data_IF_145196225058
#
_entry.id   IF_145196225058
#
_cell.length_a   1.000
_cell.length_b   1.000
_cell.length_c   1.000
_cell.angle_alpha   90.00
_cell.angle_beta   90.00
_cell.angle_gamma   90.00
#
_symmetry.space_group_name_H-M   'P 1'
#
loop_
_entity.id
_entity.type
_entity.pdbx_description
1 polymer ?
#
# COMPACT_ATOMS: atom_id res chain seq x y z
N UNK A 1 -42.48 20.74 -10.05
CA UNK A 1 -42.62 19.96 -9.06
C UNK A 1 -40.86 19.36 -8.99
N UNK A 2 -39.67 19.31 -8.09
CA UNK A 2 -38.74 19.41 -8.12
C UNK A 2 -37.99 17.73 -9.09
N UNK A 3 -37.44 17.74 -9.94
CA UNK A 3 -37.26 16.57 -10.73
C UNK A 3 -35.65 16.17 -9.68
N UNK A 4 -35.38 16.52 -8.47
CA UNK A 4 -34.30 15.96 -7.37
C UNK A 4 -33.94 14.69 -7.87
N UNK A 5 -33.15 13.85 -8.49
CA UNK A 5 -32.96 12.72 -7.95
C UNK A 5 -32.36 12.24 -7.30
N UNK A 6 -33.43 11.25 -6.26
CA UNK A 6 -33.07 10.94 -4.81
C UNK A 6 -31.20 10.37 -4.51
N UNK A 7 -31.34 11.19 -3.45
CA UNK A 7 -29.39 10.71 -3.81
C UNK A 7 -29.07 8.83 -3.85
N UNK A 8 -28.24 9.07 -4.45
CA UNK A 8 -27.88 7.15 -3.99
C UNK A 8 -27.97 6.71 -3.06
N UNK A 9 -28.89 5.39 -3.26
CA UNK A 9 -28.85 4.55 -1.87
C UNK A 9 -27.27 3.70 -1.55
N UNK A 10 -26.53 4.26 -0.84
CA UNK A 10 -25.58 3.24 -0.30
C UNK A 10 -25.77 1.74 -0.04
N UNK A 11 -25.65 0.90 -0.36
CA UNK A 11 -25.98 -0.35 0.08
C UNK A 11 -24.76 -0.65 1.12
N UNK A 12 -25.58 -1.22 1.87
CA UNK A 12 -24.08 -1.89 3.22
C UNK A 12 -23.26 -2.29 2.97
N UNK A 13 -23.49 -3.42 1.46
CA UNK A 13 -22.16 -4.16 1.31
C UNK A 13 -21.32 -3.31 1.00
N UNK A 14 -21.55 -1.79 0.35
CA UNK A 14 -20.51 -1.20 -0.68
C UNK A 14 -19.90 -0.45 0.63
N UNK A 15 -20.29 -0.29 2.09
CA UNK A 15 -19.30 0.24 2.85
C UNK A 15 -18.33 -0.71 3.76
N UNK A 16 -18.78 -1.51 3.99
CA UNK A 16 -17.63 -3.24 3.85
C UNK A 16 -16.93 -3.21 2.91
N UNK A 17 -17.25 -3.04 1.42
CA UNK A 17 -16.36 -2.89 0.62
C UNK A 17 -15.28 -1.89 0.46
N UNK A 18 -15.70 -0.78 0.57
CA UNK A 18 -14.73 0.42 0.59
C UNK A 18 -13.55 0.07 2.20
N UNK A 19 -14.08 0.00 3.31
CA UNK A 19 -13.84 -0.09 4.31
C UNK A 19 -12.56 -1.15 3.90
N UNK A 20 -12.71 -2.37 3.21
CA UNK A 20 -11.78 -3.55 3.16
C UNK A 20 -10.70 -3.81 2.16
N UNK A 21 -11.27 -2.53 1.14
CA UNK A 21 -9.97 -1.70 -0.05
C UNK A 21 -9.27 -1.37 0.84
N UNK A 22 -9.42 0.25 1.59
CA UNK A 22 -8.93 0.68 2.66
C UNK A 22 -7.76 0.12 3.39
N UNK A 23 -8.28 -1.26 3.91
CA UNK A 23 -7.22 -1.93 4.65
C UNK A 23 -6.30 -2.63 3.62
N UNK A 24 -6.72 -3.44 3.07
CA UNK A 24 -5.44 -3.41 2.06
C UNK A 24 -4.44 -2.30 1.60
N UNK A 25 -4.67 -1.22 2.04
CA UNK A 25 -3.65 -0.36 1.88
C UNK A 25 -3.15 0.21 3.27
N UNK A 26 -3.62 0.19 4.13
CA UNK A 26 -3.18 0.86 5.54
C UNK A 26 -2.57 -0.40 6.51
N UNK A 27 -2.83 -1.26 6.26
CA UNK A 27 -2.61 -3.06 6.69
C UNK A 27 -0.20 -2.87 6.57
N UNK A 28 -0.31 -1.92 4.97
CA UNK A 28 0.88 -2.00 4.97
C UNK A 28 1.96 -1.05 6.28
N UNK A 29 0.86 -0.62 6.87
CA UNK A 29 1.47 0.87 8.21
C UNK A 29 2.40 -1.04 9.20
N UNK A 30 1.63 -1.78 9.17
CA UNK A 30 2.07 -2.47 10.29
C UNK A 30 3.75 -2.80 10.11
N UNK A 31 4.53 -2.76 9.05
CA UNK A 31 6.11 -2.56 8.55
C UNK A 31 7.08 -1.59 9.49
N UNK A 32 6.24 -0.72 10.10
CA UNK A 32 6.72 -0.30 11.21
C UNK A 32 6.78 -0.47 12.30
N UNK A 33 6.10 -1.60 13.06
CA UNK A 33 5.88 -2.36 14.17
C UNK A 33 6.39 -3.72 13.90
N UNK A 34 6.20 -4.94 12.99
CA UNK A 34 7.09 -5.87 12.71
C UNK A 34 8.23 -5.78 11.41
N UNK A 35 8.72 -6.43 11.25
CA UNK A 35 9.35 -6.93 10.38
C UNK A 35 8.91 -7.73 9.00
N UNK A 36 9.04 -7.35 8.14
CA UNK A 36 8.05 -7.33 6.45
C UNK A 36 6.29 -7.16 7.13
N UNK A 37 6.17 -6.27 7.99
CA UNK A 37 4.83 -5.98 8.17
C UNK A 37 4.10 -5.55 6.99
N UNK A 38 4.62 -4.80 5.93
CA UNK A 38 4.46 -4.01 5.32
C UNK A 38 3.99 -4.91 3.99
N UNK A 39 4.07 -6.19 3.88
CA UNK A 39 3.73 -6.79 2.63
C UNK A 39 2.92 -7.88 3.38
N UNK A 40 3.10 -8.26 5.06
CA UNK A 40 2.09 -9.34 5.21
C UNK A 40 1.11 -8.87 5.05
N UNK A 41 0.69 -7.33 6.09
CA UNK A 41 -0.33 -6.88 6.62
C UNK A 41 -1.42 -6.59 5.21
N UNK A 42 -0.52 -6.48 3.61
CA UNK A 42 -1.97 -5.83 2.77
C UNK A 42 -2.45 -7.15 2.21
N UNK A 43 -1.29 -8.47 1.87
CA UNK A 43 -1.40 -9.62 1.95
C UNK A 43 -2.50 -10.68 2.58
N UNK A 44 -1.96 -10.79 3.90
CA UNK A 44 -3.44 -11.37 4.92
C UNK A 44 -4.55 -10.29 4.35
N UNK A 45 -4.80 -9.30 4.61
CA UNK A 45 -6.03 -8.61 4.34
C UNK A 45 -6.76 -9.16 3.08
N UNK A 46 -5.77 -9.21 2.20
CA UNK A 46 -6.61 -9.07 0.61
C UNK A 46 -7.02 -10.73 0.82
N UNK A 47 -6.13 -12.08 1.15
CA UNK A 47 -6.30 -12.93 1.17
C UNK A 47 -7.47 -13.24 2.34
N UNK A 48 -7.95 -12.77 3.52
CA UNK A 48 -8.64 -12.97 4.24
C UNK A 48 -10.59 -12.32 3.57
N UNK A 49 -10.32 -11.65 2.39
CA UNK A 49 -11.66 -11.07 1.80
C UNK A 49 -11.69 -11.42 -0.01
N UNK A 50 -10.53 -11.74 -0.40
CA UNK A 50 -10.99 -11.71 -1.85
C UNK A 50 -11.71 -12.77 -2.66
N UNK A 51 -12.06 -14.19 -1.79
CA UNK A 51 -13.53 -14.85 -2.10
C UNK A 51 -15.07 -13.96 -1.95
N UNK A 52 -14.65 -13.09 -0.84
CA UNK A 52 -16.19 -12.03 -0.47
C UNK A 52 -16.45 -10.73 -0.64
N UNK A 53 -15.02 -10.54 -1.11
CA UNK A 53 -15.46 -8.66 -1.72
C UNK A 53 -14.51 -8.55 -2.81
N UNK A 54 -14.83 -8.72 -4.45
CA UNK A 54 -14.03 -8.40 -5.29
C UNK A 54 -12.91 -7.67 -5.71
N UNK A 55 -13.58 -6.29 -4.89
CA UNK A 55 -12.88 -5.32 -5.26
C UNK A 55 -11.66 -5.40 -4.56
N UNK A 56 -11.33 -6.05 -3.40
CA UNK A 56 -10.14 -6.79 -2.85
C UNK A 56 -9.09 -7.20 -3.64
N UNK A 57 -9.51 -7.89 -4.78
CA UNK A 57 -8.14 -8.31 -5.60
C UNK A 57 -7.85 -7.64 -6.04
N UNK A 58 -8.51 -5.77 -6.72
CA UNK A 58 -7.57 -4.97 -7.25
C UNK A 58 -6.58 -3.72 -6.08
N UNK A 59 -7.34 -3.99 -4.61
CA UNK A 59 -6.50 -2.89 -3.85
C UNK A 59 -5.62 -3.88 -3.14
N UNK A 60 -5.64 -5.38 -2.79
CA UNK A 60 -4.62 -5.91 -2.22
C UNK A 60 -3.56 -6.68 -3.18
N UNK A 61 -3.93 -7.04 -4.78
CA UNK A 61 -2.61 -6.99 -5.77
C UNK A 61 -1.59 -5.85 -5.90
N UNK A 62 -2.52 -4.29 -5.77
CA UNK A 62 -2.03 -3.12 -6.05
C UNK A 62 -0.81 -2.78 -5.16
N UNK A 63 -1.39 -3.04 -3.83
CA UNK A 63 -0.54 -2.76 -2.21
C UNK A 63 0.61 -3.91 -2.33
N UNK A 64 0.21 -4.65 -2.51
CA UNK A 64 1.20 -6.07 -2.19
C UNK A 64 2.45 -5.57 -3.13
N UNK A 65 1.99 -5.57 -4.43
CA UNK A 65 3.20 -5.20 -5.28
C UNK A 65 4.06 -4.31 -4.95
N UNK A 66 3.00 -3.15 -4.97
CA UNK A 66 4.30 -1.99 -4.44
C UNK A 66 4.96 -1.88 -3.23
N UNK A 67 4.46 -2.37 -1.81
CA UNK A 67 5.17 -2.87 -0.84
C UNK A 67 6.42 -3.89 -0.76
N UNK A 68 6.17 -4.69 -1.66
CA UNK A 68 7.42 -5.52 -2.22
C UNK A 68 8.37 -4.47 -3.16
N UNK A 69 8.13 -3.83 -4.09
CA UNK A 69 8.71 -2.59 -4.76
C UNK A 69 9.77 -2.07 -3.69
N UNK A 70 8.87 -1.35 -2.94
CA UNK A 70 9.53 -0.33 -1.58
C UNK A 70 10.38 -1.32 -1.06
N UNK A 71 10.09 -2.53 -0.49
CA UNK A 71 10.76 -3.17 0.41
C UNK A 71 11.96 -3.46 -0.47
N UNK A 72 12.45 -3.99 -1.91
CA UNK A 72 13.07 -4.05 -2.36
C UNK A 72 14.42 -2.52 -2.78
N UNK A 73 13.59 -2.14 -2.96
CA UNK A 73 14.22 -0.32 -3.22
C UNK A 73 14.98 0.08 -1.92
N UNK A 74 14.66 -0.50 -1.01
CA UNK A 74 14.93 -0.25 0.42
C UNK A 74 16.36 -0.54 0.34
N UNK A 75 16.11 -2.88 0.53
CA UNK A 75 17.09 -3.05 0.45
C UNK A 75 18.25 -2.87 -0.14
N UNK A 76 18.38 -2.59 -1.46
CA UNK A 76 19.37 -2.25 -2.34
C UNK A 76 19.43 -0.54 -1.85
N UNK A 77 19.00 0.20 -1.46
CA UNK A 77 20.03 1.38 -1.00
C UNK A 77 20.76 0.97 0.04
N UNK A 78 19.53 0.16 0.97
CA UNK A 78 20.84 -0.14 2.23
C UNK A 78 21.48 -1.06 2.06
N UNK A 79 21.69 -1.65 1.17
CA UNK A 79 23.20 -2.79 0.80
C UNK A 79 24.48 -1.88 0.59
N UNK A 80 23.86 -1.06 -0.80
CA UNK A 80 24.88 0.29 -1.20
C UNK A 80 25.53 0.76 -0.03
N UNK A 81 24.79 1.54 0.71
CA UNK A 81 25.18 2.86 2.15
C UNK A 81 26.10 1.77 3.18
N UNK A 82 25.95 0.09 3.40
CA UNK A 82 26.57 -0.86 3.96
C UNK A 82 28.00 -1.05 3.42
N UNK A 83 28.12 -1.34 1.71
CA UNK A 83 28.86 -1.25 0.99
C UNK A 83 29.71 -0.20 1.25
N UNK A 84 29.16 1.29 0.94
CA UNK A 84 29.89 2.46 0.75
C UNK A 84 30.55 2.79 2.18
N UNK A 85 30.26 2.45 3.30
CA UNK A 85 30.84 2.74 4.74
C UNK A 85 32.03 2.62 4.96
N UNK A 86 32.70 1.37 4.36
CA UNK A 86 33.79 0.88 4.41
C UNK A 86 34.68 2.13 3.79
N UNK A 87 34.15 3.48 3.07
CA UNK A 87 34.80 4.51 2.46
C UNK A 87 34.23 5.56 2.90
N UNK A 88 33.79 5.86 4.11
CA UNK A 88 32.66 6.66 4.75
C UNK A 88 32.14 7.18 4.25
N UNK A 89 32.06 7.06 3.37
CA UNK A 89 30.92 6.99 2.27
C UNK A 89 28.85 7.40 2.69
N UNK A 90 29.42 5.75 3.40
CA UNK A 90 27.86 5.53 2.71
C UNK A 90 26.39 5.79 3.89
N UNK A 91 27.21 6.52 5.23
CA UNK A 91 26.55 7.19 5.92
C UNK A 91 25.69 8.71 5.14
N UNK A 92 25.80 8.77 3.94
CA UNK A 92 25.49 9.93 3.20
C UNK A 92 23.95 9.22 2.73
N UNK A 93 24.13 7.98 2.29
CA UNK A 93 22.62 7.44 1.78
C UNK A 93 21.58 6.99 2.85
N UNK A 94 21.65 6.89 4.39
CA UNK A 94 21.15 6.34 5.12
C UNK A 94 19.53 7.48 5.82
N UNK A 95 19.55 8.85 5.22
CA UNK A 95 18.91 9.72 5.17
C UNK A 95 17.66 8.82 3.94
N UNK A 96 18.13 8.44 2.43
CA UNK A 96 17.48 7.86 2.04
C UNK A 96 17.05 6.33 2.03
N UNK A 97 18.09 5.85 2.62
CA UNK A 97 17.30 4.39 2.84
C UNK A 97 16.29 4.80 3.57
N UNK A 98 15.95 5.90 4.53
CA UNK A 98 14.88 5.86 5.74
C UNK A 98 13.85 6.75 4.95
N UNK A 99 14.07 7.34 4.15
CA UNK A 99 12.74 8.02 3.11
C UNK A 99 12.07 7.06 2.29
N UNK A 100 12.55 5.92 1.83
CA UNK A 100 11.75 5.42 0.75
C UNK A 100 10.69 4.71 1.72
N UNK A 101 10.62 4.28 3.42
CA UNK A 101 9.41 3.13 3.06
C UNK A 101 8.62 4.39 4.07
N UNK A 102 9.20 5.84 4.27
CA UNK A 102 8.09 6.71 4.24
C UNK A 102 7.32 7.41 2.89
N UNK A 103 7.91 7.62 2.00
CA UNK A 103 6.95 7.53 0.95
C UNK A 103 6.12 6.72 0.45
N UNK A 104 6.45 5.43 0.60
CA UNK A 104 5.74 3.84 0.62
C UNK A 104 4.72 4.24 1.58
N UNK A 105 4.53 4.49 2.22
CA UNK A 105 3.35 4.86 3.93
C UNK A 105 2.87 5.81 3.45
N UNK A 106 3.26 7.13 2.90
CA UNK A 106 2.14 8.56 2.35
C UNK A 106 1.67 7.60 1.19
N UNK A 107 1.76 6.60 0.51
CA UNK A 107 1.45 6.60 -1.04
C UNK A 107 0.35 5.53 -0.43
N UNK A 108 0.73 4.34 0.43
CA UNK A 108 -0.49 3.56 0.91
C UNK A 108 -1.43 4.36 1.73
N UNK A 109 -1.10 5.33 2.83
CA UNK A 109 -2.24 6.68 2.83
C UNK A 109 -2.93 6.95 2.33
N UNK A 110 -2.25 7.61 1.13
CA UNK A 110 -3.61 8.14 0.02
C UNK A 110 -4.01 7.08 -0.75
N UNK A 111 -3.58 5.62 -1.28
CA UNK A 111 -4.10 4.74 -1.81
C UNK A 111 -5.05 4.33 -0.68
N UNK A 112 -5.68 4.27 0.91
CA UNK A 112 -6.23 3.78 1.80
C UNK A 112 -7.56 5.20 1.68
N UNK A 113 -7.46 6.17 1.19
CA UNK A 113 -8.19 7.52 1.10
C UNK A 113 -8.77 7.03 0.25
N UNK A 114 -8.24 7.07 -0.77
CA UNK A 114 -9.00 6.89 -2.27
C UNK A 114 -9.93 5.95 -2.30
N UNK A 115 -9.11 4.26 -1.68
CA UNK A 115 -10.03 3.59 -1.40
C UNK A 115 -11.50 3.57 -0.74
N UNK A 116 -11.31 3.94 0.25
CA UNK A 116 -12.69 4.51 0.94
C UNK A 116 -13.56 5.58 0.01
N UNK A 117 -13.19 6.04 -0.91
CA UNK A 117 -13.71 7.17 -2.00
C UNK A 117 -14.66 5.72 -2.64
N UNK A 118 -14.14 4.65 -2.83
CA UNK A 118 -14.77 3.93 -3.85
C UNK A 118 -13.76 4.37 -5.19
N UNK A 119 -12.31 4.68 -5.12
CA UNK A 119 -11.52 4.68 -5.98
C UNK A 119 -10.00 4.14 -6.14
N UNK A 120 -9.42 3.55 -7.20
CA UNK A 120 -8.65 2.62 -7.34
C UNK A 120 -7.62 3.40 -7.38
N UNK A 121 -6.68 3.24 -6.75
CA UNK A 121 -4.75 4.28 -6.38
C UNK A 121 -4.14 2.83 -7.26
N UNK A 122 -3.56 3.52 -8.36
CA UNK A 122 -2.27 2.92 -9.04
C UNK A 122 -0.93 3.64 -8.73
N UNK A 123 0.17 2.92 -7.69
CA UNK A 123 1.47 3.17 -7.44
C UNK A 123 2.48 3.84 -8.50
N UNK A 124 2.75 4.74 -8.30
CA UNK A 124 3.69 4.81 -8.93
C UNK A 124 4.83 3.77 -8.72
N UNK A 125 5.45 3.42 -9.40
CA UNK A 125 6.95 2.74 -9.81
C UNK A 125 6.72 1.16 -9.05
N UNK A 126 5.53 1.09 -8.83
CA UNK A 126 5.00 0.11 -8.29
C UNK A 126 5.03 -1.42 -9.58
N UNK A 127 6.06 -2.58 -9.54
CA UNK A 127 6.61 -3.79 -10.04
C UNK A 127 5.24 -4.45 -10.04
N UNK A 128 4.63 -4.94 -10.94
CA UNK A 128 3.68 -5.71 -11.25
C UNK A 128 3.82 -6.98 -11.12
N UNK A 129 3.84 -7.99 -9.86
CA UNK A 129 4.70 -8.84 -9.67
C UNK A 129 3.48 -10.08 -9.86
N UNK A 130 2.46 -9.71 -8.78
CA UNK A 130 1.11 -10.29 -9.25
C UNK A 130 -0.02 -9.93 -10.06
N UNK A 131 -0.45 -10.79 -10.62
CA UNK A 131 -1.30 -10.26 -11.89
C UNK A 131 -2.33 -10.70 -11.63
#
# INVERSE_FOLDING_TARGET
MSDYPAPPVMHPLDGQARTWNMLCHLSALAGFVAPFGNILGPLIVWQLKKNEIPSTETHGKASVNFQITVTIVTFLLGAAAFVLSFFCVGILLIPLVAMAPLVGAVLAILAGIKANNGESFRYPWSMELIK
#
